data_IF_157705885768
#
_entry.id   IF_157705885768
#
_cell.length_a   1.000
_cell.length_b   1.000
_cell.length_c   1.000
_cell.angle_alpha   90.00
_cell.angle_beta   90.00
_cell.angle_gamma   90.00
#
_symmetry.space_group_name_H-M   'P 1'
#
loop_
_entity.id
_entity.type
_entity.pdbx_description
1 polymer ?
#
# COMPACT_ATOMS: atom_id res chain seq x y z
N UNK A 1 1.83 0.91 9.34
CA UNK A 1 0.76 1.57 10.09
C UNK A 1 -0.57 1.20 10.50
N UNK A 2 -0.82 0.66 11.81
CA UNK A 2 -2.23 0.58 11.98
C UNK A 2 -3.39 1.42 12.08
N UNK A 3 -4.63 1.03 12.55
CA UNK A 3 -5.73 1.80 12.60
C UNK A 3 -5.32 2.93 13.57
N UNK A 4 -4.62 2.74 14.74
CA UNK A 4 -4.34 3.11 15.94
C UNK A 4 -3.18 3.97 15.83
N UNK A 5 -2.08 3.33 15.12
CA UNK A 5 -0.82 4.50 14.24
C UNK A 5 -1.61 5.95 13.40
N UNK A 6 -2.35 5.62 12.86
CA UNK A 6 -3.24 6.60 11.79
C UNK A 6 -4.27 7.61 12.44
N UNK A 7 -4.78 7.19 13.49
CA UNK A 7 -4.92 8.40 14.63
C UNK A 7 -4.60 9.17 15.01
N UNK A 8 -3.19 8.90 15.89
CA UNK A 8 -2.26 9.72 16.68
C UNK A 8 -1.77 10.22 15.42
N UNK A 9 -1.19 9.63 14.34
CA UNK A 9 -0.96 10.86 13.07
C UNK A 9 -1.86 11.78 12.63
N UNK A 10 -2.76 11.58 13.03
CA UNK A 10 -4.22 13.06 12.04
C UNK A 10 -4.07 13.78 13.81
N UNK A 11 -4.33 13.21 14.71
CA UNK A 11 -4.51 14.11 16.08
C UNK A 11 -3.32 15.49 16.28
N UNK A 12 -2.21 15.11 16.00
CA UNK A 12 -1.29 16.03 15.60
C UNK A 12 -1.51 17.08 14.70
N UNK A 13 -2.16 16.88 13.27
CA UNK A 13 -1.93 17.43 11.72
C UNK A 13 -3.10 18.12 12.03
N UNK A 14 -4.29 17.60 11.98
CA UNK A 14 -5.41 18.13 12.33
C UNK A 14 -5.97 19.34 13.04
N UNK A 15 -5.95 20.66 12.01
CA UNK A 15 -6.93 21.55 12.68
C UNK A 15 -7.97 20.96 13.11
N UNK A 16 -8.50 21.82 14.83
CA UNK A 16 -10.07 21.81 15.51
C UNK A 16 -10.95 21.23 14.68
N UNK A 17 -11.50 22.50 13.58
CA UNK A 17 -12.30 22.19 12.69
C UNK A 17 -12.04 20.57 12.31
N UNK A 18 -11.73 20.51 10.95
CA UNK A 18 -10.94 19.05 10.28
C UNK A 18 -11.20 18.19 11.39
N UNK A 19 -10.47 17.91 12.72
CA UNK A 19 -10.67 16.64 13.68
C UNK A 19 -12.54 16.26 14.38
N UNK A 20 -13.49 17.71 14.00
CA UNK A 20 -14.31 17.84 14.49
C UNK A 20 -14.93 17.07 13.61
N UNK A 21 -14.87 17.39 12.20
CA UNK A 21 -15.85 17.30 11.51
C UNK A 21 -15.23 15.54 11.11
N UNK A 22 -14.19 14.87 11.43
CA UNK A 22 -13.60 14.09 11.27
C UNK A 22 -14.39 12.56 12.27
N UNK A 23 -14.35 13.35 13.56
CA UNK A 23 -15.23 12.79 14.71
C UNK A 23 -16.93 12.51 14.35
N UNK A 24 -17.31 13.27 13.78
CA UNK A 24 -18.89 13.55 13.26
C UNK A 24 -19.03 12.39 12.22
N UNK A 25 -18.03 12.65 11.00
CA UNK A 25 -18.25 11.36 9.68
C UNK A 25 -17.67 9.89 10.23
N UNK A 26 -16.92 9.58 11.28
CA UNK A 26 -16.79 8.41 11.68
C UNK A 26 -18.11 7.83 12.32
N UNK A 27 -18.79 8.85 13.44
CA UNK A 27 -19.68 8.32 13.89
C UNK A 27 -20.86 7.68 12.72
N UNK A 28 -21.26 8.93 11.88
CA UNK A 28 -22.06 8.79 10.95
C UNK A 28 -22.16 7.22 10.24
N UNK A 29 -20.54 7.26 9.86
CA UNK A 29 -20.43 5.96 8.82
C UNK A 29 -20.69 4.64 9.90
N UNK A 30 -20.37 4.72 11.07
CA UNK A 30 -20.38 3.66 11.92
C UNK A 30 -22.12 3.25 12.05
N UNK A 31 -22.69 4.04 11.97
CA UNK A 31 -24.67 3.79 12.15
C UNK A 31 -24.97 3.92 10.85
N UNK A 32 -24.61 4.29 9.45
CA UNK A 32 -25.05 4.14 8.47
C UNK A 32 -24.26 4.30 6.91
N UNK A 33 -23.13 3.24 7.16
CA UNK A 33 -22.43 2.90 6.72
C UNK A 33 -22.40 2.93 5.01
N UNK A 34 -23.67 2.91 3.96
CA UNK A 34 -23.71 2.52 3.08
C UNK A 34 -24.40 3.92 2.16
N UNK A 35 -24.62 4.96 3.35
CA UNK A 35 -25.01 5.95 2.63
C UNK A 35 -24.17 6.87 3.53
N UNK A 36 -23.70 7.14 4.77
CA UNK A 36 -22.63 7.67 4.84
C UNK A 36 -21.05 7.49 3.95
N UNK A 37 -20.77 6.44 4.08
CA UNK A 37 -19.49 6.16 3.66
C UNK A 37 -18.95 6.79 2.20
N UNK A 38 -19.46 6.67 1.13
CA UNK A 38 -19.15 7.53 -0.28
C UNK A 38 -18.84 8.88 -0.58
N UNK A 39 -19.98 9.56 0.63
CA UNK A 39 -20.26 11.16 0.80
C UNK A 39 -18.98 11.37 1.47
N UNK A 40 -18.75 10.51 2.75
CA UNK A 40 -17.61 11.18 3.61
C UNK A 40 -16.15 11.03 2.88
N UNK A 41 -16.02 9.87 2.45
CA UNK A 41 -14.61 9.65 2.00
C UNK A 41 -14.22 10.24 0.62
N UNK A 42 -15.39 10.46 -0.28
CA UNK A 42 -14.74 11.80 -1.04
C UNK A 42 -15.04 13.54 -0.18
N UNK A 43 -15.35 13.46 0.61
CA UNK A 43 -15.23 14.93 1.28
C UNK A 43 -13.68 14.83 2.16
N UNK A 44 -13.25 13.74 1.92
CA UNK A 44 -11.97 13.52 3.27
C UNK A 44 -10.75 14.52 2.55
N UNK A 45 -10.13 14.59 1.29
CA UNK A 45 -9.54 15.50 1.21
C UNK A 45 -10.30 17.14 0.66
N UNK A 46 -11.15 17.48 1.22
CA UNK A 46 -11.65 18.88 1.36
C UNK A 46 -12.12 19.62 2.60
N UNK A 47 -11.87 18.33 3.11
CA UNK A 47 -12.13 18.27 4.47
C UNK A 47 -11.16 18.39 6.08
N UNK A 48 -10.21 17.33 5.21
CA UNK A 48 -8.71 17.11 6.59
C UNK A 48 -7.82 17.64 5.71
N UNK A 49 -7.43 17.88 4.35
CA UNK A 49 -6.58 18.19 3.34
C UNK A 49 -5.78 17.15 3.24
N UNK A 50 -4.67 17.55 2.09
CA UNK A 50 -3.52 16.50 1.62
C UNK A 50 -2.21 16.66 1.86
N UNK A 51 -1.94 16.97 3.08
CA UNK A 51 -0.72 17.25 3.53
C UNK A 51 -0.05 15.91 3.71
N UNK A 52 1.88 15.75 3.87
CA UNK A 52 1.85 14.69 4.16
C UNK A 52 2.14 14.18 5.57
N UNK A 53 1.79 13.08 6.29
CA UNK A 53 1.46 12.82 7.42
C UNK A 53 2.95 12.24 7.81
N UNK A 54 3.90 12.00 7.00
CA UNK A 54 5.35 11.82 7.38
C UNK A 54 5.99 11.94 5.97
N UNK A 55 7.66 12.37 6.33
CA UNK A 55 8.06 12.68 5.70
C UNK A 55 8.38 11.70 4.40
N UNK A 56 8.35 12.19 3.20
CA UNK A 56 8.94 10.54 2.22
C UNK A 56 10.17 10.33 2.34
N UNK A 57 10.52 8.97 2.39
CA UNK A 57 11.64 8.43 2.25
C UNK A 57 12.74 8.88 1.30
N UNK A 58 13.67 9.29 1.65
CA UNK A 58 14.76 9.85 0.84
C UNK A 58 15.37 9.09 0.09
N UNK A 59 15.39 9.20 -1.46
CA UNK A 59 15.40 8.43 -2.62
C UNK A 59 17.35 7.61 -2.19
N UNK A 60 17.46 6.53 -2.85
CA UNK A 60 18.37 5.73 -3.16
C UNK A 60 19.46 7.04 -3.61
N UNK A 61 20.83 7.06 -3.81
CA UNK A 61 22.08 8.06 -4.44
C UNK A 61 21.53 8.30 -5.50
N UNK A 62 20.72 7.72 -6.42
CA UNK A 62 20.60 8.69 -7.71
C UNK A 62 19.98 9.16 -7.44
N UNK A 63 20.05 9.93 -8.06
CA UNK A 63 18.96 11.42 -9.07
C UNK A 63 17.69 9.74 -9.53
N UNK A 64 16.77 10.03 -8.49
CA UNK A 64 15.28 9.24 -8.80
C UNK A 64 14.49 9.98 -10.18
N UNK A 65 14.00 9.72 -10.78
CA UNK A 65 12.79 10.21 -11.50
C UNK A 65 11.83 10.68 -10.57
N UNK A 66 11.13 12.00 -10.69
CA UNK A 66 10.40 13.15 -9.70
C UNK A 66 9.03 11.81 -9.41
N UNK A 67 8.80 10.96 -8.60
CA UNK A 67 8.04 9.91 -8.34
C UNK A 67 7.19 11.24 -7.58
N UNK A 68 5.78 11.26 -7.49
CA UNK A 68 4.68 11.93 -6.44
C UNK A 68 5.56 11.83 -4.99
N UNK A 69 5.51 12.72 -4.05
CA UNK A 69 5.77 12.52 -2.63
C UNK A 69 4.48 11.83 -2.32
N UNK A 70 3.33 11.81 -2.42
CA UNK A 70 2.61 11.16 -2.05
C UNK A 70 2.09 9.61 -2.67
N UNK A 71 2.98 9.24 -3.36
CA UNK A 71 3.02 7.93 -4.09
C UNK A 71 3.95 7.35 -2.40
N UNK A 72 5.01 7.78 -2.75
CA UNK A 72 6.15 7.73 -1.43
C UNK A 72 5.50 7.35 0.14
N UNK A 73 4.54 8.27 1.15
CA UNK A 73 4.22 8.76 1.77
C UNK A 73 2.40 8.83 2.45
N UNK A 74 2.18 8.72 3.22
CA UNK A 74 0.61 8.70 3.45
C UNK A 74 0.23 10.40 3.38
N UNK A 75 -0.31 10.60 2.77
CA UNK A 75 -1.39 11.65 3.02
C UNK A 75 -2.13 11.76 4.25
N UNK A 76 -2.72 12.97 4.80
CA UNK A 76 -3.63 13.01 5.19
C UNK A 76 -5.30 12.79 4.73
N UNK A 77 -5.36 12.82 3.58
CA UNK A 77 -6.50 12.47 3.49
C UNK A 77 -6.31 10.90 3.12
N UNK A 78 -5.20 9.99 2.82
CA UNK A 78 -5.48 8.82 2.76
C UNK A 78 -5.97 7.75 4.43
N UNK A 79 -4.83 8.80 5.11
CA UNK A 79 -5.27 7.88 6.62
C UNK A 79 -6.72 8.65 7.39
N UNK A 80 -7.51 9.46 6.89
CA UNK A 80 -8.87 9.80 7.55
C UNK A 80 -10.09 8.82 6.27
N UNK A 81 -9.63 8.57 5.12
CA UNK A 81 -10.45 7.03 4.11
C UNK A 81 -9.85 6.29 5.21
N UNK A 82 -8.84 5.52 5.35
CA UNK A 82 -8.64 4.89 6.24
C UNK A 82 -9.40 4.49 7.55
N UNK A 83 -9.46 5.25 8.08
CA UNK A 83 -10.15 5.51 9.34
C UNK A 83 -11.40 5.28 9.14
N UNK A 84 -12.40 6.01 7.96
CA UNK A 84 -13.84 5.96 7.75
C UNK A 84 -14.24 4.21 7.56
N UNK A 85 -12.98 3.78 6.56
CA UNK A 85 -12.88 2.41 6.32
C UNK A 85 -12.92 1.54 7.49
N UNK A 86 -12.20 1.86 8.37
CA UNK A 86 -12.19 1.03 9.86
C UNK A 86 -13.20 1.32 10.50
N UNK A 87 -14.03 2.25 10.17
CA UNK A 87 -15.19 2.89 11.24
C UNK A 87 -16.67 1.76 10.74
N UNK A 88 -16.30 1.80 9.54
CA UNK A 88 -18.04 1.27 8.37
C UNK A 88 -17.97 -0.04 9.09
N UNK A 89 -19.07 -0.81 10.24
CA UNK A 89 -19.24 -2.35 10.15
C UNK A 89 -19.59 -3.08 9.27
N UNK A 90 -17.81 -4.18 9.17
CA UNK A 90 -18.34 -5.13 7.75
C UNK A 90 -19.80 -5.47 7.62
N UNK A 91 -19.96 -5.53 6.43
CA UNK A 91 -21.34 -5.86 5.63
C UNK A 91 -21.12 -7.81 5.86
N UNK A 92 -22.81 -8.22 5.42
CA UNK A 92 -22.49 -9.69 5.57
C UNK A 92 -22.35 -10.58 4.57
N UNK A 93 -21.95 -9.97 3.32
CA UNK A 93 -21.33 -10.40 1.54
C UNK A 93 -19.85 -10.27 1.96
N UNK A 94 -18.97 -9.65 3.19
CA UNK A 94 -17.73 -9.90 3.07
C UNK A 94 -16.60 -8.75 3.33
N UNK A 95 -15.88 -7.92 4.37
CA UNK A 95 -14.59 -7.83 4.61
C UNK A 95 -14.54 -6.59 3.65
N UNK A 96 -14.04 -6.68 2.56
CA UNK A 96 -13.98 -5.75 1.16
C UNK A 96 -14.65 -5.84 0.46
N UNK A 97 -16.47 -5.64 0.74
CA UNK A 97 -17.37 -5.11 -0.10
C UNK A 97 -17.23 -3.51 0.01
N UNK A 98 -16.98 -2.83 1.25
CA UNK A 98 -17.06 -1.10 1.25
C UNK A 98 -15.98 -0.88 0.18
N UNK A 99 -14.77 -1.56 1.04
CA UNK A 99 -13.72 -0.89 -0.13
C UNK A 99 -13.72 -0.89 -1.46
N UNK A 100 -13.93 -1.79 -1.72
CA UNK A 100 -14.68 -2.40 -3.01
C UNK A 100 -15.60 -1.61 -3.51
N UNK A 101 -16.45 -0.63 -3.30
CA UNK A 101 -17.38 0.03 -4.21
C UNK A 101 -16.51 1.48 -3.50
N UNK A 102 -16.49 1.84 -2.62
CA UNK A 102 -15.52 3.44 -2.75
C UNK A 102 -14.61 3.40 -4.15
N UNK A 103 -13.36 2.08 -4.19
CA UNK A 103 -13.05 2.23 -5.33
C UNK A 103 -13.31 1.48 -6.25
N UNK A 104 -14.37 1.67 -6.66
CA UNK A 104 -14.79 1.50 -8.04
C UNK A 104 -15.33 2.58 -8.82
N UNK A 105 -16.10 3.40 -8.33
CA UNK A 105 -16.92 4.98 -8.32
C UNK A 105 -15.25 6.05 -7.84
N UNK A 106 -14.27 5.40 -7.29
CA UNK A 106 -13.33 6.92 -6.71
C UNK A 106 -12.51 7.04 -7.93
N UNK A 107 -11.77 8.51 -7.94
CA UNK A 107 -10.84 9.41 -8.36
C UNK A 107 -9.53 8.48 -7.76
N UNK A 108 -8.42 8.80 -8.72
CA UNK A 108 -7.18 8.32 -8.04
C UNK A 108 -6.51 8.18 -6.79
N UNK A 109 -7.46 9.41 -6.33
CA UNK A 109 -6.71 9.72 -4.66
C UNK A 109 -7.49 9.04 -3.59
N UNK A 110 -8.95 9.00 -4.08
CA UNK A 110 -9.74 7.94 -3.70
C UNK A 110 -9.62 6.64 -3.88
N UNK A 111 -9.05 6.06 -4.55
CA UNK A 111 -8.56 4.27 -5.43
C UNK A 111 -7.41 4.47 -4.69
N UNK A 112 -5.88 5.37 -4.43
CA UNK A 112 -5.37 5.44 -3.89
C UNK A 112 -5.54 5.26 -2.21
N UNK A 113 -6.37 5.76 -1.74
CA UNK A 113 -6.98 6.10 -0.18
C UNK A 113 -7.35 4.64 0.38
N UNK A 114 -8.00 3.88 -0.55
CA UNK A 114 -8.51 2.79 -0.32
C UNK A 114 -7.28 1.45 -0.19
N UNK A 115 -6.69 1.43 -1.03
CA UNK A 115 -4.94 0.79 -1.64
C UNK A 115 -4.43 0.98 0.15
N UNK A 116 -4.66 1.92 0.46
CA UNK A 116 -3.57 1.82 1.47
C UNK A 116 -4.02 1.21 2.93
N UNK A 117 -4.83 2.18 3.23
CA UNK A 117 -6.32 1.42 4.08
C UNK A 117 -6.52 -0.01 4.27
N UNK A 118 -6.08 -1.37 3.01
CA UNK A 118 -6.12 -2.16 3.05
C UNK A 118 -5.14 -3.26 4.12
N UNK A 119 -3.87 -2.50 4.20
CA UNK A 119 -2.90 -2.96 5.28
C UNK A 119 -3.60 -2.62 6.49
N UNK A 120 -3.76 -1.53 7.27
CA UNK A 120 -4.41 -1.39 8.16
C UNK A 120 -5.93 -2.31 8.43
N UNK A 121 -6.13 -2.50 7.91
CA UNK A 121 -7.85 -3.41 7.53
C UNK A 121 -7.90 -4.91 8.10
N UNK A 122 -6.72 -5.15 7.18
CA UNK A 122 -6.53 -6.57 7.57
C UNK A 122 -5.24 -6.81 8.44
N UNK A 123 -5.60 -5.84 9.96
CA UNK A 123 -4.64 -6.58 10.55
C UNK A 123 -5.94 -6.14 11.76
N UNK A 124 -7.42 -6.05 11.40
CA UNK A 124 -8.67 -5.61 12.33
C UNK A 124 -8.68 -7.39 12.81
N UNK A 125 -8.79 -7.53 14.07
CA UNK A 125 -9.29 -8.63 14.58
C UNK A 125 -11.20 -8.73 14.12
N UNK A 126 -11.80 -10.12 14.20
CA UNK A 126 -11.28 -11.44 14.22
C UNK A 126 -10.69 -11.93 12.92
N UNK A 127 -10.92 -11.46 11.54
CA UNK A 127 -11.37 -11.95 10.30
C UNK A 127 -10.27 -11.58 9.44
N UNK A 128 -9.76 -10.09 9.69
CA UNK A 128 -8.99 -8.95 8.73
C UNK A 128 -9.87 -8.84 7.23
N UNK A 129 -8.84 -8.65 6.15
CA UNK A 129 -9.16 -9.00 5.12
C UNK A 129 -8.90 -10.29 3.89
N UNK A 130 -7.78 -10.65 4.46
CA UNK A 130 -7.55 -12.22 3.76
C UNK A 130 -7.20 -11.66 2.38
N UNK A 131 -7.66 -12.47 1.44
CA UNK A 131 -7.44 -12.51 0.18
C UNK A 131 -8.62 -11.40 -0.62
N UNK A 132 -9.54 -11.14 0.05
CA UNK A 132 -10.87 -10.94 -0.47
C UNK A 132 -10.72 -9.38 -1.18
N UNK A 133 -9.64 -8.55 -0.63
CA UNK A 133 -9.63 -6.78 -1.36
C UNK A 133 -7.78 -7.32 -2.11
N UNK A 134 -7.32 -8.47 -3.03
CA UNK A 134 -6.83 -9.14 -3.65
C UNK A 134 -7.24 -8.32 -5.33
N UNK A 135 -8.52 -8.51 -5.70
CA UNK A 135 -8.82 -7.57 -6.94
C UNK A 135 -8.38 -6.45 -7.32
N UNK A 136 -8.59 -5.70 -5.85
CA UNK A 136 -8.48 -4.48 -5.78
C UNK A 136 -6.69 -3.74 -5.97
N UNK A 137 -5.72 -4.50 -5.74
CA UNK A 137 -4.48 -4.92 -6.03
C UNK A 137 -4.45 -4.89 -7.41
N UNK A 138 -4.86 -6.12 -7.49
CA UNK A 138 -4.67 -6.45 -9.31
C UNK A 138 -5.00 -5.51 -10.33
N UNK A 139 -6.49 -4.71 -9.85
CA UNK A 139 -6.51 -3.25 -11.25
C UNK A 139 -5.51 -2.82 -10.92
N UNK A 140 -5.22 -2.19 -9.79
CA UNK A 140 -4.45 -1.15 -9.59
C UNK A 140 -2.82 -1.23 -10.24
N UNK A 141 -2.49 -2.65 -10.58
CA UNK A 141 -1.43 -3.14 -11.02
C UNK A 141 -1.98 -3.22 -12.36
N UNK A 142 -2.83 -2.93 -12.91
CA UNK A 142 -2.70 -2.62 -14.18
C UNK A 142 -2.25 -1.25 -14.83
N UNK A 143 -2.94 -0.59 -14.21
CA UNK A 143 -2.12 1.12 -13.87
C UNK A 143 -0.96 1.54 -14.00
N UNK A 144 -0.73 2.59 -14.67
CA UNK A 144 0.36 3.56 -14.79
C UNK A 144 0.94 4.28 -13.75
N UNK A 145 -0.44 4.74 -13.15
CA UNK A 145 0.20 5.68 -11.72
C UNK A 145 0.83 4.93 -10.39
N UNK A 146 1.85 5.84 -10.59
CA UNK A 146 3.29 5.17 -9.67
C UNK A 146 2.65 6.16 -8.29
N UNK A 147 1.56 6.25 -8.16
CA UNK A 147 0.40 6.50 -6.59
C UNK A 147 0.00 5.20 -6.57
N UNK A 148 -0.56 4.42 -7.38
CA UNK A 148 -1.62 3.45 -6.92
C UNK A 148 -0.63 2.08 -7.38
N UNK A 149 0.44 2.49 -8.25
CA UNK A 149 1.42 1.03 -8.16
C UNK A 149 1.55 1.34 -6.71
N UNK A 150 2.90 2.28 -6.02
CA UNK A 150 3.08 2.51 -4.67
C UNK A 150 1.74 1.81 -3.28
N UNK A 151 0.93 2.70 -3.52
CA UNK A 151 0.01 1.72 -2.71
C UNK A 151 -0.82 0.25 -2.63
N UNK A 152 -0.94 0.01 -3.68
CA UNK A 152 -1.16 -1.54 -4.20
C UNK A 152 0.05 -2.69 -3.45
N UNK A 153 1.23 -2.18 -3.50
CA UNK A 153 2.25 -2.57 -3.16
C UNK A 153 3.05 -2.29 -1.88
N UNK A 154 2.12 -2.17 -1.09
CA UNK A 154 1.78 -1.83 0.23
C UNK A 154 1.83 -3.26 1.22
N UNK A 155 1.58 -3.13 2.51
CA UNK A 155 1.88 -4.06 3.34
C UNK A 155 1.12 -5.44 2.64
N UNK A 156 -0.52 -5.13 2.42
CA UNK A 156 -1.45 -6.23 1.83
C UNK A 156 -1.10 -6.47 0.72
N UNK A 157 -0.74 -5.94 -0.10
CA UNK A 157 -0.66 -6.47 -1.76
C UNK A 157 0.80 -7.58 -1.65
N UNK A 158 1.85 -7.47 -0.39
CA UNK A 158 2.65 -8.17 -0.02
C UNK A 158 2.71 -9.04 0.23
N UNK A 159 1.92 -9.51 1.51
CA UNK A 159 1.18 -10.34 2.04
C UNK A 159 0.31 -11.10 1.01
N UNK A 160 -0.61 -11.02 0.59
CA UNK A 160 -1.85 -11.88 -0.16
C UNK A 160 -1.48 -11.85 -1.82
N UNK A 161 -0.76 -11.05 -2.43
CA UNK A 161 -0.12 -11.33 -3.72
C UNK A 161 0.48 -12.56 -3.72
N UNK A 162 -0.33 -13.65 -4.47
CA UNK A 162 0.35 -14.63 -5.42
C UNK A 162 2.16 -14.61 -5.87
N UNK A 163 2.83 -15.42 -5.55
CA UNK A 163 4.45 -15.21 -5.62
C UNK A 163 4.85 -14.09 -7.49
N UNK A 164 4.05 -15.46 -8.46
CA UNK A 164 4.16 -15.26 -9.53
C UNK A 164 3.34 -13.02 -9.60
N UNK A 165 2.84 -12.75 -8.97
CA UNK A 165 1.72 -11.45 -9.79
C UNK A 165 2.91 -10.50 -8.77
N UNK A 166 3.53 -10.93 -7.53
CA UNK A 166 4.28 -9.89 -7.05
C UNK A 166 5.62 -9.79 -7.66
N UNK A 167 6.13 -10.70 -8.58
CA UNK A 167 7.20 -10.45 -9.35
C UNK A 167 7.20 -9.47 -10.38
N UNK A 168 6.29 -9.83 -10.94
CA UNK A 168 5.46 -9.03 -12.07
C UNK A 168 5.46 -7.85 -11.85
N UNK A 169 4.61 -7.47 -10.58
CA UNK A 169 4.23 -6.11 -9.78
C UNK A 169 5.70 -5.25 -9.50
N UNK A 170 6.47 -6.26 -8.98
CA UNK A 170 8.00 -5.61 -8.79
C UNK A 170 8.35 -5.01 -10.16
N UNK A 171 8.75 -6.06 -11.07
CA UNK A 171 9.23 -5.64 -12.03
C UNK A 171 8.45 -4.45 -13.18
N UNK A 172 7.49 -4.29 -12.95
CA UNK A 172 6.14 -3.44 -13.39
C UNK A 172 6.80 -1.69 -12.72
N UNK A 173 7.22 -1.70 -11.22
CA UNK A 173 7.79 -0.87 -10.66
C UNK A 173 9.14 -0.12 -11.37
N UNK A 174 10.40 -1.08 -11.84
CA UNK A 174 11.37 -0.64 -12.30
C UNK A 174 11.34 0.09 -13.73
N UNK A 175 10.21 -0.78 -14.28
CA UNK A 175 9.75 -0.04 -15.88
C UNK A 175 9.37 1.48 -15.42
N UNK A 176 8.10 1.47 -14.68
CA UNK A 176 7.54 2.66 -14.56
C UNK A 176 8.55 3.89 -13.47
N UNK A 177 9.98 3.06 -13.74
CA UNK A 177 10.95 3.97 -12.59
C UNK A 177 10.10 4.40 -10.94
N UNK A 178 9.40 3.64 -10.67
CA UNK A 178 9.08 3.92 -9.20
C UNK A 178 10.25 3.00 -8.19
N UNK A 179 10.50 3.61 -6.96
CA UNK A 179 11.53 3.14 -6.64
C UNK A 179 11.11 2.17 -5.28
N UNK A 180 12.16 0.98 -5.39
CA UNK A 180 11.75 -0.13 -4.76
C UNK A 180 11.36 -0.34 -2.91
N UNK A 181 12.02 1.56 -2.83
CA UNK A 181 11.56 1.00 -1.40
C UNK A 181 9.87 1.45 -0.73
N UNK A 182 9.27 1.45 -2.36
CA UNK A 182 7.51 1.92 -2.11
C UNK A 182 7.27 0.25 -2.19
N UNK A 183 8.09 -1.00 -2.17
CA UNK A 183 7.21 -2.02 -2.13
C UNK A 183 7.84 -2.35 -0.81
N UNK A 184 6.59 -2.87 -0.30
CA UNK A 184 6.54 -3.70 1.06
C UNK A 184 6.95 -5.10 1.00
N UNK A 185 7.69 -6.05 1.77
CA UNK A 185 8.22 -7.23 1.74
C UNK A 185 9.12 -7.81 0.99
N UNK A 186 9.55 -6.29 0.04
CA UNK A 186 10.93 -6.72 -0.53
C UNK A 186 12.01 -7.79 -0.24
N UNK A 187 12.73 -7.70 0.47
CA UNK A 187 13.66 -8.42 1.33
C UNK A 187 13.45 -9.94 1.46
N UNK A 188 12.31 -9.91 2.13
CA UNK A 188 11.61 -11.28 2.36
C UNK A 188 11.33 -12.50 0.70
N UNK A 189 10.76 -11.38 0.03
CA UNK A 189 10.10 -11.82 -1.06
C UNK A 189 11.25 -12.10 -2.26
N UNK A 190 11.88 -11.49 -2.18
CA UNK A 190 13.36 -12.19 -3.38
C UNK A 190 13.45 -12.83 -3.09
N UNK A 191 13.36 -14.06 -4.16
CA UNK A 191 13.82 -15.25 -4.96
C UNK A 191 14.36 -14.95 -5.83
N UNK A 192 14.63 -16.27 -6.07
CA UNK A 192 15.92 -16.73 -7.38
C UNK A 192 15.25 -16.33 -8.84
N UNK A 193 13.87 -16.29 -8.88
CA UNK A 193 13.43 -15.89 -9.87
C UNK A 193 13.10 -14.43 -10.26
N UNK A 194 12.68 -13.96 -9.28
CA UNK A 194 12.77 -12.30 -9.06
C UNK A 194 14.42 -11.93 -9.29
N UNK A 195 15.17 -12.30 -8.86
CA UNK A 195 16.54 -11.70 -9.00
C UNK A 195 16.70 -12.30 -10.78
N UNK A 196 16.71 -13.53 -11.21
CA UNK A 196 16.92 -13.61 -12.47
C UNK A 196 16.21 -12.73 -13.11
N UNK A 197 14.67 -12.57 -13.34
CA UNK A 197 13.81 -11.32 -14.20
C UNK A 197 14.62 -10.23 -14.16
N UNK A 198 15.06 -9.78 -12.89
CA UNK A 198 15.92 -8.55 -12.72
C UNK A 198 17.09 -8.42 -13.37
N UNK A 199 18.05 -9.74 -13.61
CA UNK A 199 19.33 -9.95 -14.13
C UNK A 199 19.47 -9.50 -15.58
N UNK A 200 17.84 -9.92 -16.03
CA UNK A 200 17.44 -10.23 -18.00
C UNK A 200 17.20 -8.58 -18.27
N UNK A 201 16.47 -8.05 -16.97
CA UNK A 201 15.80 -6.46 -17.54
C UNK A 201 17.21 -5.49 -17.36
N UNK A 202 18.25 -5.76 -16.56
CA UNK A 202 19.70 -5.19 -16.28
C UNK A 202 20.65 -5.48 -17.92
N UNK A 203 20.45 -7.07 -18.40
CA UNK A 203 20.95 -6.85 -19.93
C UNK A 203 20.30 -6.38 -20.93
N UNK A 204 19.10 -6.19 -20.64
CA UNK A 204 18.36 -5.49 -21.68
C UNK A 204 18.60 -4.30 -21.88
N UNK A 205 18.37 -3.64 -20.60
CA UNK A 205 18.86 -1.83 -20.76
C UNK A 205 20.76 -2.32 -21.40
N UNK A 206 21.20 -2.80 -20.94
CA UNK A 206 22.82 -2.68 -21.21
C UNK A 206 22.89 -2.78 -22.61
N UNK A 207 22.24 -3.73 -23.35
CA UNK A 207 22.51 -4.11 -24.48
C UNK A 207 21.75 -2.79 -25.34
N UNK A 208 20.97 -2.05 -24.84
CA UNK A 208 20.42 -1.12 -25.34
C UNK A 208 21.06 0.31 -25.11
N UNK A 209 22.10 -0.19 -24.63
CA UNK A 209 23.11 1.47 -24.43
C UNK A 209 22.62 2.13 -23.07
N UNK A 210 21.42 1.83 -22.14
CA UNK A 210 20.76 2.57 -21.14
C UNK A 210 21.52 2.40 -19.93
N UNK A 211 21.90 3.06 -19.53
CA UNK A 211 22.23 2.78 -17.49
C UNK A 211 21.25 1.65 -16.79
N UNK A 212 22.03 1.41 -15.96
CA UNK A 212 21.02 0.15 -15.07
C UNK A 212 20.83 0.72 -13.71
N UNK A 213 20.00 1.05 -13.31
CA UNK A 213 19.45 1.83 -11.91
C UNK A 213 19.42 1.04 -10.80
N UNK A 214 20.27 1.65 -9.96
CA UNK A 214 20.69 0.95 -8.81
C UNK A 214 19.56 -0.10 -8.17
N UNK A 215 18.37 -0.08 -7.94
CA UNK A 215 17.19 -0.14 -7.56
C UNK A 215 17.49 -2.14 -9.08
N UNK A 216 17.52 -1.65 -10.00
CA UNK A 216 17.70 -2.99 -10.70
C UNK A 216 18.76 -3.77 -10.26
N UNK A 217 20.15 -3.12 -10.59
CA UNK A 217 21.41 -4.02 -9.27
C UNK A 217 21.68 -4.60 -8.46
N UNK A 218 20.79 -3.85 -7.81
CA UNK A 218 20.58 -4.35 -6.10
C UNK A 218 19.74 -5.90 -6.28
N UNK A 219 18.70 -5.86 -6.71
CA UNK A 219 17.90 -6.86 -7.04
C UNK A 219 18.31 -7.81 -7.89
N UNK A 220 19.29 -7.80 -8.66
CA UNK A 220 20.06 -8.84 -9.96
C UNK A 220 21.32 -9.50 -8.88
N UNK A 221 21.76 -8.80 -8.35
CA UNK A 221 23.10 -8.31 -7.42
C UNK A 221 22.79 -10.45 -6.88
N UNK A 222 24.24 -10.38 -6.41
CA UNK A 222 24.52 -12.00 -5.64
C UNK A 222 23.85 -11.89 -4.41
N UNK A 223 22.96 -13.02 -3.97
CA UNK A 223 22.22 -12.99 -2.55
C UNK A 223 23.57 -13.93 -1.43
N UNK A 224 23.89 -13.43 -0.67
CA UNK A 224 24.27 -14.38 0.50
C UNK A 224 23.43 -15.45 0.69
N UNK A 225 23.85 -16.83 0.39
CA UNK A 225 23.43 -18.26 0.71
C UNK A 225 21.74 -17.83 1.95
N UNK A 226 20.80 -18.37 1.83
CA UNK A 226 19.95 -18.38 2.73
C UNK A 226 20.24 -18.81 4.21
N UNK A 227 20.40 -17.67 5.24
CA UNK A 227 20.49 -18.61 6.72
C UNK A 227 19.11 -18.99 6.95
N UNK A 228 19.51 -20.46 7.21
CA UNK A 228 18.94 -21.65 7.39
C UNK A 228 17.57 -21.47 8.34
N UNK A 229 16.04 -21.87 8.04
CA UNK A 229 14.99 -21.56 8.41
C UNK A 229 15.12 -21.59 9.73
N UNK A 230 14.20 -20.77 10.89
CA UNK A 230 14.29 -20.91 12.60
C UNK A 230 13.85 -22.59 12.80
N UNK A 231 14.64 -22.90 13.87
CA UNK A 231 14.26 -24.21 14.42
C UNK A 231 12.84 -24.25 14.53
N UNK A 232 11.90 -24.93 14.83
CA UNK A 232 10.61 -25.08 15.12
C UNK A 232 10.21 -25.40 16.66
N UNK A 233 9.66 -24.25 17.12
CA UNK A 233 9.51 -24.24 18.71
C UNK A 233 9.29 -25.81 19.32
N UNK A 234 10.30 -25.67 20.33
CA UNK A 234 10.42 -27.13 21.07
C UNK A 234 9.05 -27.47 21.40
N UNK A 235 9.23 -28.81 21.32
CA UNK A 235 7.49 -29.12 22.03
C UNK A 235 7.26 -28.61 23.35
N UNK A 236 5.93 -28.56 24.28
CA UNK A 236 6.26 -28.60 25.63
C UNK A 236 6.63 -29.84 25.90
N UNK A 237 7.57 -29.97 27.31
CA UNK A 237 7.61 -30.81 27.92
C UNK A 237 6.53 -31.21 29.25
N UNK A 238 6.19 -32.06 29.14
CA UNK A 238 5.18 -33.08 29.95
C UNK A 238 5.06 -32.57 31.15
#
# INVERSE_FOLDING_TARGET
>A
MTVRDLRAALDRQLTPDAARWLATALTEVAAEPDQALPRRFAEAGRRGGRALLAAAPAPHQDPAPAVPAEALAWTVDDAVRALLLAAAPAPADGPAVRASAVYRHGDAAERRGVLRALGPLDLLAPYGLRDDAVPLVSDALRTNDPRLLAAALGPYGARHLPAPAYREAVLKCLHCSLPLQAVAGLPHRTDAELARMAATHARELTSAGRPVPGDVRALAGPRPAATDPLPPPHPAGT
#
